data_IF_333646459792
#
_entry.id   IF_333646459792
#
_cell.length_a   1.000
_cell.length_b   1.000
_cell.length_c   1.000
_cell.angle_alpha   90.00
_cell.angle_beta   90.00
_cell.angle_gamma   90.00
#
_symmetry.space_group_name_H-M   'P 1'
#
loop_
_entity.id
_entity.type
_entity.pdbx_description
1 polymer ?
#
# COMPACT_ATOMS: atom_id res chain seq x y z
N UNK A 1 -48.92 -8.07 5.37
CA UNK A 1 -47.73 -9.19 5.14
C UNK A 1 -46.84 -8.32 4.18
N UNK A 2 -47.19 -8.00 3.44
CA UNK A 2 -46.56 -7.54 2.19
C UNK A 2 -45.60 -6.37 2.87
N UNK A 3 -45.94 -5.52 3.23
CA UNK A 3 -44.35 -4.50 3.62
C UNK A 3 -43.56 -5.00 4.52
N UNK A 4 -43.75 -5.94 4.94
CA UNK A 4 -42.86 -6.41 6.25
C UNK A 4 -41.42 -6.78 5.03
N UNK A 5 -41.91 -8.03 3.71
CA UNK A 5 -40.96 -8.34 3.42
C UNK A 5 -40.20 -7.47 2.26
N UNK A 6 -41.08 -6.36 2.22
CA UNK A 6 -40.03 -5.86 1.21
C UNK A 6 -38.82 -4.81 2.43
N UNK A 7 -38.98 -4.38 3.10
CA UNK A 7 -38.19 -3.81 4.01
C UNK A 7 -37.08 -5.37 4.51
N UNK A 8 -37.25 -6.19 4.76
CA UNK A 8 -35.89 -7.15 4.69
C UNK A 8 -35.17 -7.41 3.44
N UNK A 9 -35.97 -7.44 2.34
CA UNK A 9 -34.91 -7.41 1.01
C UNK A 9 -33.79 -6.61 0.63
N UNK A 10 -34.32 -5.23 1.05
CA UNK A 10 -33.77 -3.65 0.92
C UNK A 10 -32.56 -3.85 2.06
N UNK A 11 -32.45 -4.78 3.25
CA UNK A 11 -31.67 -4.42 4.27
C UNK A 11 -30.37 -5.90 3.86
N UNK A 12 -30.81 -6.46 2.86
CA UNK A 12 -30.41 -7.88 2.63
C UNK A 12 -29.02 -7.44 1.63
N UNK A 13 -29.66 -6.44 0.33
CA UNK A 13 -29.44 -6.00 -0.77
C UNK A 13 -27.91 -5.06 -0.48
N UNK A 14 -28.62 -3.85 0.49
CA UNK A 14 -27.16 -3.38 1.00
C UNK A 14 -26.20 -3.90 1.48
N UNK A 15 -26.19 -4.86 2.56
CA UNK A 15 -24.87 -5.67 3.26
C UNK A 15 -24.03 -6.03 2.01
N UNK A 16 -24.79 -7.12 0.75
CA UNK A 16 -23.74 -7.77 -0.14
C UNK A 16 -23.43 -6.71 -0.81
N UNK A 17 -23.91 -5.52 -1.29
CA UNK A 17 -23.21 -4.51 -2.00
C UNK A 17 -21.70 -4.21 -1.07
N UNK A 18 -22.23 -4.10 0.06
CA UNK A 18 -20.74 -2.90 0.91
C UNK A 18 -20.03 -4.30 0.70
N UNK A 19 -20.30 -5.84 1.12
CA UNK A 19 -19.34 -6.69 1.36
C UNK A 19 -18.45 -6.70 0.00
N UNK A 20 -18.95 -6.35 -1.23
CA UNK A 20 -18.69 -6.30 -2.44
C UNK A 20 -17.81 -5.15 -2.43
N UNK A 21 -17.92 -3.75 -2.29
CA UNK A 21 -17.30 -2.59 -2.42
C UNK A 21 -15.55 -2.43 -1.70
N UNK A 22 -16.14 -3.20 -0.84
CA UNK A 22 -14.49 -3.52 0.52
C UNK A 22 -14.22 -4.59 0.34
N UNK A 23 -14.32 -5.81 -0.39
CA UNK A 23 -13.83 -6.81 -1.10
C UNK A 23 -12.72 -6.22 -2.42
N UNK A 24 -13.48 -5.71 -2.76
CA UNK A 24 -12.84 -5.06 -4.38
C UNK A 24 -11.59 -3.60 -4.19
N UNK A 25 -11.96 -3.03 -3.35
CA UNK A 25 -10.73 -1.51 -2.62
C UNK A 25 -9.70 -2.62 -2.11
N UNK A 26 -10.07 -3.59 -1.47
CA UNK A 26 -8.85 -4.61 -0.68
C UNK A 26 -8.24 -4.90 -2.32
N UNK A 27 -8.76 -5.67 -2.94
CA UNK A 27 -7.91 -6.44 -4.21
C UNK A 27 -7.59 -4.96 -4.73
N UNK A 28 -7.58 -3.68 -4.82
CA UNK A 28 -7.24 -2.73 -5.72
C UNK A 28 -5.85 -2.45 -4.46
N UNK A 29 -5.84 -2.36 -3.45
CA UNK A 29 -4.88 -1.88 -2.45
C UNK A 29 -3.78 -3.07 -2.44
N UNK A 30 -4.48 -4.36 -2.44
CA UNK A 30 -3.05 -5.28 -2.68
C UNK A 30 -2.45 -5.33 -4.13
N UNK A 31 -3.04 -5.06 -5.15
CA UNK A 31 -2.77 -4.88 -6.56
C UNK A 31 -1.72 -3.74 -6.18
N UNK A 32 -1.78 -2.89 -5.70
CA UNK A 32 -0.38 -1.50 -5.17
C UNK A 32 0.80 -2.23 -5.21
N UNK A 33 0.49 -2.85 -3.55
CA UNK A 33 1.73 -3.43 -3.45
C UNK A 33 2.30 -4.27 -4.13
N UNK A 34 1.91 -5.37 -4.96
CA UNK A 34 2.14 -6.10 -5.63
C UNK A 34 3.07 -5.54 -7.37
N UNK A 35 2.33 -4.21 -7.63
CA UNK A 35 3.08 -3.45 -8.66
C UNK A 35 4.09 -3.17 -8.47
N UNK A 36 4.08 -2.87 -6.81
CA UNK A 36 5.43 -1.85 -6.43
C UNK A 36 6.88 -2.82 -6.25
N UNK A 37 6.09 -4.14 -5.62
CA UNK A 37 7.00 -5.61 -6.03
C UNK A 37 8.00 -6.03 -6.95
N UNK A 38 6.88 -6.40 -8.36
CA UNK A 38 7.29 -6.58 -9.51
C UNK A 38 8.39 -5.16 -10.03
N UNK A 39 7.88 -3.80 -9.87
CA UNK A 39 9.01 -3.21 -10.05
C UNK A 39 9.91 -2.52 -9.69
N UNK A 40 10.31 -3.32 -8.02
CA UNK A 40 11.28 -3.33 -7.16
C UNK A 40 12.04 -3.96 -8.09
N UNK A 41 11.85 -5.51 -8.01
CA UNK A 41 12.56 -6.40 -8.81
C UNK A 41 12.65 -6.41 -10.41
N UNK A 42 12.40 -5.48 -10.42
CA UNK A 42 12.77 -4.99 -12.19
C UNK A 42 14.01 -3.91 -12.13
N UNK A 43 14.40 -3.41 -11.15
CA UNK A 43 14.82 -2.26 -10.90
C UNK A 43 14.80 -1.11 -11.05
N UNK A 44 13.41 -0.95 -11.45
CA UNK A 44 12.13 0.26 -11.46
C UNK A 44 12.01 1.39 -10.08
N UNK A 45 12.80 1.94 -9.75
CA UNK A 45 12.42 3.11 -8.80
C UNK A 45 10.98 4.13 -9.04
N UNK A 46 11.43 4.58 -10.16
CA UNK A 46 10.24 5.35 -11.03
C UNK A 46 8.83 4.85 -10.89
N UNK A 47 8.38 3.18 -11.40
CA UNK A 47 7.58 2.71 -11.54
C UNK A 47 7.25 2.17 -9.94
N UNK A 48 8.17 1.87 -8.87
CA UNK A 48 8.03 1.58 -7.52
C UNK A 48 7.07 3.19 -6.97
N UNK A 49 7.74 4.15 -7.22
CA UNK A 49 7.48 5.37 -6.31
C UNK A 49 5.95 5.63 -7.00
N UNK A 50 5.12 5.09 -8.34
CA UNK A 50 3.71 5.31 -8.46
C UNK A 50 2.50 5.11 -7.35
N UNK A 51 2.99 3.78 -6.26
CA UNK A 51 2.10 3.26 -5.20
C UNK A 51 1.84 4.49 -4.36
N UNK A 52 3.00 5.34 -4.59
CA UNK A 52 2.56 6.68 -3.59
C UNK A 52 2.26 7.39 -4.16
N UNK A 53 1.63 8.18 -3.29
CA UNK A 53 0.57 9.82 -3.55
C UNK A 53 1.53 10.72 -3.55
N UNK A 54 2.05 11.49 -5.13
CA UNK A 54 2.44 12.53 -5.58
C UNK A 54 2.27 13.59 -5.00
N UNK A 55 2.55 13.97 -3.58
CA UNK A 55 2.22 15.10 -3.09
C UNK A 55 2.84 15.39 -1.86
N UNK A 56 3.06 16.56 -1.89
CA UNK A 56 3.99 16.86 -0.91
C UNK A 56 3.85 16.41 0.72
N UNK A 57 2.78 16.55 0.56
CA UNK A 57 2.26 15.71 1.98
C UNK A 57 2.71 13.98 2.60
N UNK A 58 3.24 13.44 1.10
CA UNK A 58 3.82 12.48 1.88
C UNK A 58 5.07 12.03 2.90
N UNK A 59 4.51 11.06 3.22
CA UNK A 59 5.52 10.88 4.76
C UNK A 59 5.59 9.52 4.44
N UNK A 60 7.00 9.63 4.03
CA UNK A 60 7.80 8.33 4.94
C UNK A 60 8.91 8.64 6.55
N UNK A 61 8.76 7.25 6.92
CA UNK A 61 9.04 7.69 8.24
C UNK A 61 10.18 6.01 8.97
N UNK A 62 11.29 6.12 8.43
CA UNK A 62 12.08 4.77 8.84
C UNK A 62 13.07 5.35 9.96
N UNK A 63 14.14 4.27 10.15
CA UNK A 63 14.75 4.18 11.45
C UNK A 63 15.48 5.76 11.19
N UNK A 64 15.75 6.92 10.38
CA UNK A 64 16.40 7.47 10.58
C UNK A 64 15.22 8.74 10.31
N UNK A 65 13.92 8.67 10.82
CA UNK A 65 13.52 9.86 10.87
C UNK A 65 12.53 10.03 9.95
N UNK A 66 11.66 10.88 9.87
CA UNK A 66 10.66 11.29 8.55
C UNK A 66 11.19 12.07 7.66
N UNK A 67 10.61 11.33 6.22
CA UNK A 67 11.02 12.88 4.74
C UNK A 67 9.81 12.92 4.20
N UNK A 68 9.49 14.07 4.33
CA UNK A 68 8.14 14.66 3.68
C UNK A 68 8.09 14.98 2.47
N UNK A 69 7.00 14.84 1.71
CA UNK A 69 7.07 14.96 -0.05
C UNK A 69 7.79 13.94 -1.15
N UNK A 70 7.07 13.73 -1.65
CA UNK A 70 6.98 13.02 -3.23
C UNK A 70 8.31 12.45 -3.53
N UNK A 71 8.79 13.68 -4.03
CA UNK A 71 10.19 14.21 -4.19
C UNK A 71 11.57 13.65 -4.08
N UNK A 72 11.51 14.18 -2.54
CA UNK A 72 12.28 13.54 -1.46
C UNK A 72 12.39 12.37 -0.94
N UNK A 73 10.98 11.85 -0.76
CA UNK A 73 11.00 10.09 -0.90
C UNK A 73 11.84 9.51 -2.15
N UNK A 74 11.52 10.01 -3.26
CA UNK A 74 12.05 9.34 -4.46
C UNK A 74 13.88 9.51 -4.34
N UNK A 75 14.32 10.47 -4.23
CA UNK A 75 15.79 10.59 -3.97
C UNK A 75 16.32 9.93 -2.90
N UNK A 76 15.46 9.81 -1.61
CA UNK A 76 16.12 8.78 -0.62
C UNK A 76 15.91 7.42 -1.31
N UNK A 77 14.68 6.75 -1.69
CA UNK A 77 15.15 5.83 -2.50
C UNK A 77 16.44 5.12 -3.28
N UNK A 78 16.36 6.46 -4.33
CA UNK A 78 17.92 6.40 -5.29
C UNK A 78 18.99 6.32 -4.56
N UNK A 79 19.33 7.04 -3.75
CA UNK A 79 20.23 7.38 -3.04
C UNK A 79 20.91 5.82 -2.00
N UNK A 80 19.82 5.38 -1.65
CA UNK A 80 19.96 4.14 -0.48
C UNK A 80 19.84 2.80 -1.56
N UNK A 81 19.27 2.54 -3.02
CA UNK A 81 19.35 1.85 -3.29
C UNK A 81 19.82 1.97 -4.90
N UNK A 82 21.29 2.13 -4.96
CA UNK A 82 21.91 3.09 -6.17
C UNK A 82 22.15 1.89 -6.87
N UNK A 83 22.12 0.78 -6.46
CA UNK A 83 22.71 -0.32 -7.24
C UNK A 83 21.72 -2.00 -7.10
N UNK A 84 21.38 -2.65 -8.60
CA UNK A 84 20.93 -3.72 -8.48
C UNK A 84 21.28 -4.53 -7.37
N UNK A 85 22.67 -4.37 -6.95
CA UNK A 85 23.07 -5.61 -6.02
C UNK A 85 22.43 -4.97 -4.43
N UNK A 86 22.31 -3.47 -4.23
CA UNK A 86 21.82 -2.86 -3.14
C UNK A 86 20.10 -3.14 -3.30
N UNK A 87 19.93 -3.31 -4.15
CA UNK A 87 18.27 -3.49 -4.17
C UNK A 87 17.43 -4.90 -3.90
N UNK A 88 18.79 -5.55 -4.29
CA UNK A 88 18.22 -6.86 -4.11
C UNK A 88 16.93 -7.31 -4.95
N UNK A 89 15.90 -8.78 -4.37
CA UNK A 89 14.93 -9.07 -4.57
C UNK A 89 13.62 -8.90 -3.64
N UNK A 90 12.71 -8.30 -4.03
CA UNK A 90 12.04 -8.01 -2.59
C UNK A 90 10.45 -8.97 -2.81
N UNK A 91 10.59 -9.54 -1.37
CA UNK A 91 8.97 -9.90 -1.02
C UNK A 91 7.74 -9.19 0.15
N UNK A 92 6.70 -9.23 0.15
CA UNK A 92 5.72 -8.68 0.71
C UNK A 92 5.27 -9.93 1.37
N UNK A 93 5.24 -9.79 2.83
CA UNK A 93 4.36 -10.80 3.86
C UNK A 93 3.01 -9.49 4.25
N UNK A 94 1.45 -9.71 3.96
CA UNK A 94 0.54 -8.98 4.51
C UNK A 94 0.23 -9.96 5.63
N UNK A 95 0.30 -8.93 6.70
CA UNK A 95 -0.07 -9.38 8.30
C UNK A 95 -1.72 -9.28 8.09
N UNK A 96 -2.10 -7.57 7.82
CA UNK A 96 -3.37 -7.13 7.86
C UNK A 96 -3.72 -5.96 6.86
N UNK A 97 -4.85 -6.19 6.54
CA UNK A 97 -5.67 -4.83 5.75
C UNK A 97 -6.94 -4.26 6.12
N UNK A 98 -7.23 -3.12 6.86
CA UNK A 98 -8.48 -2.86 7.47
C UNK A 98 -8.67 -1.45 6.29
N UNK A 99 -10.04 -1.66 6.25
CA UNK A 99 -10.71 -0.55 5.28
C UNK A 99 -11.55 0.79 6.73
N UNK A 100 -10.62 1.41 7.11
CA UNK A 100 -11.10 2.55 8.01
C UNK A 100 -12.41 3.31 7.57
N UNK A 101 -12.28 3.55 6.30
CA UNK A 101 -13.33 3.91 5.68
C UNK A 101 -13.14 3.95 4.16
N UNK A 102 -14.60 4.50 3.56
CA UNK A 102 -14.12 4.04 2.30
C UNK A 102 -13.57 4.96 1.31
N UNK A 103 -12.68 5.57 1.55
CA UNK A 103 -11.15 5.99 1.09
C UNK A 103 -10.02 6.26 1.85
N UNK A 104 -10.23 5.30 3.31
CA UNK A 104 -8.68 5.51 4.13
C UNK A 104 -8.76 3.98 4.59
N UNK A 105 -7.69 3.44 3.86
CA UNK A 105 -7.38 2.08 4.90
C UNK A 105 -5.57 2.15 5.76
N UNK A 106 -5.38 1.42 6.76
CA UNK A 106 -4.12 0.84 6.97
C UNK A 106 -3.87 -0.52 6.92
N UNK A 107 -2.69 -0.77 6.23
CA UNK A 107 -2.29 -1.87 5.78
C UNK A 107 -0.84 -2.42 6.67
N UNK A 108 -1.14 -3.40 7.10
CA UNK A 108 0.57 -4.10 7.96
C UNK A 108 1.09 -4.73 7.12
N UNK A 109 2.38 -5.33 6.98
CA UNK A 109 2.87 -6.22 6.68
C UNK A 109 4.31 -6.46 6.98
N UNK A 110 5.11 -7.47 6.43
CA UNK A 110 6.75 -7.63 6.84
C UNK A 110 7.69 -7.61 4.83
N UNK A 111 8.48 -7.07 5.01
CA UNK A 111 9.81 -6.49 4.01
C UNK A 111 10.64 -7.86 4.02
N UNK A 112 10.70 -8.59 2.62
CA UNK A 112 11.86 -9.31 2.78
C UNK A 112 12.85 -8.86 1.55
N UNK A 113 13.85 -8.57 1.76
CA UNK A 113 15.04 -8.48 0.26
C UNK A 113 15.86 -9.26 0.56
N UNK A 114 15.88 -10.32 -0.32
CA UNK A 114 16.78 -11.10 -0.63
C UNK A 114 17.96 -10.65 -0.99
N UNK A 115 19.59 -10.72 -0.59
CA UNK A 115 20.62 -9.80 -1.35
C UNK A 115 21.91 -11.07 -1.36
N UNK A 116 22.77 -11.28 -2.42
CA UNK A 116 23.94 -12.15 -2.38
C UNK A 116 24.81 -11.55 -0.87
N UNK A 117 24.90 -10.72 -0.08
CA UNK A 117 25.72 -10.72 0.51
C UNK A 117 25.15 -10.30 2.32
N UNK A 118 23.87 -9.44 2.20
CA UNK A 118 23.24 -9.87 3.73
C UNK A 118 21.34 -9.20 3.11
N UNK A 119 20.80 -9.85 3.62
CA UNK A 119 19.41 -10.44 3.72
C UNK A 119 18.49 -8.51 4.42
N UNK A 120 17.90 -8.07 3.97
CA UNK A 120 17.13 -6.93 4.96
C UNK A 120 15.88 -7.64 4.92
N UNK A 121 15.35 -7.20 6.03
CA UNK A 121 13.83 -7.70 6.64
C UNK A 121 13.40 -6.56 7.67
N UNK A 122 12.03 -6.36 7.44
CA UNK A 122 11.64 -5.07 8.61
C UNK A 122 9.84 -5.48 8.10
N UNK A 123 9.27 -4.39 9.11
CA UNK A 123 7.92 -4.79 9.28
C UNK A 123 7.60 -3.35 8.85
N UNK A 124 6.37 -2.88 8.16
CA UNK A 124 5.87 -1.97 7.75
C UNK A 124 4.67 -1.53 7.97
N UNK A 125 4.19 -0.15 8.32
CA UNK A 125 3.13 0.27 8.07
C UNK A 125 2.30 1.44 7.19
N UNK A 126 1.08 1.20 6.15
CA UNK A 126 1.00 1.93 5.02
C UNK A 126 -0.63 2.47 5.61
N UNK A 127 -0.56 3.60 5.45
CA UNK A 127 -1.69 4.30 5.40
C UNK A 127 -1.92 4.58 3.54
N UNK A 128 -3.10 4.20 3.22
CA UNK A 128 -3.70 4.47 2.21
C UNK A 128 -4.56 5.19 1.63
N UNK A 129 -4.89 6.27 1.25
CA UNK A 129 -6.17 7.10 0.65
C UNK A 129 -6.46 6.88 -0.98
N UNK A 130 -7.75 6.59 -1.12
CA UNK A 130 -8.45 6.20 -2.44
C UNK A 130 -9.10 7.82 -3.04
N UNK A 131 -8.46 8.70 -4.50
CA UNK A 131 -8.75 9.87 -4.57
C UNK A 131 -8.42 8.96 -6.19
N UNK A 132 -9.85 9.97 -6.51
CA UNK A 132 -10.60 9.33 -7.98
C UNK A 132 -10.29 7.87 -8.44
N UNK A 133 -11.10 7.29 -7.26
CA UNK A 133 -11.08 5.60 -7.54
C UNK A 133 -9.96 4.84 -7.67
N UNK A 134 -8.70 5.63 -7.21
CA UNK A 134 -7.32 4.99 -7.24
C UNK A 134 -7.03 4.77 -5.70
N UNK A 135 -6.23 4.23 -5.28
CA UNK A 135 -5.59 3.64 -4.07
C UNK A 135 -4.12 4.37 -4.22
N UNK A 136 -3.68 5.02 -3.16
CA UNK A 136 -2.26 5.81 -2.94
C UNK A 136 -1.56 5.36 -1.51
N UNK A 137 -0.42 5.36 -1.38
CA UNK A 137 0.17 5.43 -0.32
C UNK A 137 0.09 6.73 0.44
N UNK A 138 -0.29 7.32 1.53
CA UNK A 138 0.22 8.77 2.08
C UNK A 138 1.02 8.78 3.04
N UNK A 139 0.93 7.84 3.49
CA UNK A 139 2.01 7.86 4.97
C UNK A 139 3.09 5.88 4.81
N UNK A 140 4.10 5.91 5.06
CA UNK A 140 4.93 4.28 5.14
C UNK A 140 5.19 4.85 6.43
N UNK A 141 5.50 3.89 7.41
CA UNK A 141 6.20 3.92 8.31
C UNK A 141 7.32 1.94 8.16
N UNK A 142 8.53 2.33 8.03
CA UNK A 142 9.20 1.51 7.48
C UNK A 142 10.57 1.09 8.98
N UNK A 143 10.50 -0.10 9.59
CA UNK A 143 11.62 -0.57 10.51
C UNK A 143 12.01 -1.64 10.60
#
# INVERSE_FOLDING_TARGET
MIRITIFFLLITTNIIYSQNIAERDSLKILNVLETQRQAWNNFDIDEFMQGYLKSDKLVFSGSNGPVYGWNFVKVRYLNTYSSNELMGYLDFEINDLFLISKKVALLLGKFNIERDNENLSGYFTLVFKKIKGNWYIVSDHTS
#
